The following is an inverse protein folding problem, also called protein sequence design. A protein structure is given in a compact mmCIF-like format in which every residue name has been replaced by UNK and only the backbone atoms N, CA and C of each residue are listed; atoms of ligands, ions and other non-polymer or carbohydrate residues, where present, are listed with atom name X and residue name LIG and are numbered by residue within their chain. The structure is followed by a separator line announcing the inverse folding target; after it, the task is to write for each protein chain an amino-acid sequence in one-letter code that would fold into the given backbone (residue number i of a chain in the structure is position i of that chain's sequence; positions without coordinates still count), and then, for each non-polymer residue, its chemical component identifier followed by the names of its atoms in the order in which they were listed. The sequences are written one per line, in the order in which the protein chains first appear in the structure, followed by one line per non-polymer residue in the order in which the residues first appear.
data_IF_228861876177
#
_entry.id   IF_228861876177
#
_cell.length_a   1.000
_cell.length_b   1.000
_cell.length_c   1.000
_cell.angle_alpha   90.00
_cell.angle_beta   90.00
_cell.angle_gamma   90.00
#
_symmetry.space_group_name_H-M   'P 1'
#
loop_
_entity.id
_entity.type
_entity.pdbx_description
1 polymer ?
#
# COMPACT_ATOMS: atom_id res chain seq x y z
N UNK A 1 -26.04 -24.33 -64.35
CA UNK A 1 -26.45 -24.29 -63.02
C UNK A 1 -26.46 -23.14 -61.98
N UNK A 2 -26.93 -22.41 -61.22
CA UNK A 2 -27.00 -21.30 -60.56
C UNK A 2 -25.56 -21.17 -59.25
N UNK A 3 -25.65 -19.69 -58.94
CA UNK A 3 -24.48 -19.44 -58.35
C UNK A 3 -24.49 -19.20 -56.94
N UNK A 4 -24.32 -18.19 -56.41
CA UNK A 4 -22.95 -17.87 -55.86
C UNK A 4 -22.66 -17.61 -54.22
N UNK A 5 -21.54 -17.14 -53.49
CA UNK A 5 -21.66 -16.15 -52.59
C UNK A 5 -20.06 -15.66 -52.20
N UNK A 6 -20.07 -14.59 -52.14
CA UNK A 6 -18.89 -13.56 -51.51
C UNK A 6 -18.88 -13.73 -49.98
N UNK A 7 -18.38 -13.80 -48.89
CA UNK A 7 -17.81 -13.33 -47.95
C UNK A 7 -16.54 -12.42 -47.48
N UNK A 8 -16.28 -11.35 -47.92
CA UNK A 8 -15.07 -10.53 -47.47
C UNK A 8 -14.67 -10.62 -46.35
N UNK A 9 -13.88 -10.92 -45.46
CA UNK A 9 -13.53 -10.90 -44.01
C UNK A 9 -11.88 -10.37 -44.07
N UNK A 10 -12.16 -9.34 -43.75
CA UNK A 10 -10.81 -8.46 -42.89
C UNK A 10 -9.70 -9.09 -41.64
N UNK A 11 -8.85 -8.72 -41.81
CA UNK A 11 -7.37 -8.57 -40.97
C UNK A 11 -8.22 -8.48 -39.22
N UNK A 12 -7.42 -9.74 -38.44
CA UNK A 12 -6.99 -9.25 -37.68
C UNK A 12 -6.04 -10.12 -36.48
N UNK A 13 -4.55 -9.40 -36.90
CA UNK A 13 -3.30 -10.19 -35.85
C UNK A 13 -3.87 -10.39 -34.71
N UNK A 14 -3.69 -11.65 -33.52
CA UNK A 14 -3.95 -11.66 -32.32
C UNK A 14 -2.76 -10.73 -32.21
N UNK A 15 -3.49 -9.02 -31.25
CA UNK A 15 -2.25 -8.16 -30.58
C UNK A 15 -1.45 -9.53 -29.01
N UNK A 16 -0.63 -9.55 -29.00
CA UNK A 16 0.16 -10.67 -27.97
C UNK A 16 0.04 -9.24 -27.07
N UNK A 17 -0.48 -9.58 -25.87
CA UNK A 17 -0.73 -8.45 -24.66
C UNK A 17 0.59 -9.02 -24.50
N UNK A 18 1.25 -8.13 -23.69
CA UNK A 18 2.28 -8.57 -22.85
C UNK A 18 2.10 -8.94 -21.44
N UNK A 19 2.53 -10.02 -21.48
CA UNK A 19 1.93 -10.86 -19.50
C UNK A 19 2.46 -9.78 -19.22
N UNK A 20 1.00 -9.80 -17.91
CA UNK A 20 0.30 -9.65 -16.18
C UNK A 20 2.05 -9.62 -15.84
N UNK A 21 2.32 -8.34 -15.60
CA UNK A 21 3.08 -7.78 -14.31
C UNK A 21 2.56 -8.30 -12.74
N UNK A 22 3.19 -9.97 -12.69
CA UNK A 22 2.82 -10.06 -11.37
C UNK A 22 3.10 -9.36 -10.48
N UNK A 23 2.23 -8.48 -10.53
CA UNK A 23 2.50 -7.40 -8.73
C UNK A 23 2.08 -8.82 -7.80
N UNK A 24 3.40 -9.38 -7.11
CA UNK A 24 3.61 -9.87 -5.81
C UNK A 24 1.87 -9.43 -5.27
N UNK A 25 1.93 -11.26 -4.52
CA UNK A 25 0.34 -10.85 -4.06
C UNK A 25 0.73 -10.26 -2.55
N UNK A 26 -0.67 -9.29 -2.74
CA UNK A 26 -0.10 -8.07 -1.52
C UNK A 26 -0.17 -8.62 -0.49
N UNK A 27 1.28 -8.47 0.34
CA UNK A 27 1.40 -8.92 1.31
C UNK A 27 0.39 -9.07 2.73
N UNK A 28 0.08 -10.54 2.71
CA UNK A 28 -0.85 -10.77 3.90
C UNK A 28 -0.51 -10.25 5.14
N UNK A 29 -1.49 -9.10 5.16
CA UNK A 29 -1.26 -7.48 6.54
C UNK A 29 -1.89 -8.58 7.21
N UNK A 30 -1.02 -9.04 8.65
CA UNK A 30 -2.08 -9.46 9.70
C UNK A 30 -1.86 -7.94 10.67
N UNK A 31 -3.51 -7.41 10.62
CA UNK A 31 -3.81 -6.17 11.03
C UNK A 31 -3.67 -6.47 13.14
N UNK A 32 -4.53 -8.14 12.92
CA UNK A 32 -4.73 -8.40 14.56
C UNK A 32 -2.84 -8.14 15.25
N UNK A 33 -1.96 -8.52 14.82
CA UNK A 33 -0.49 -8.58 15.44
C UNK A 33 -0.02 -7.36 15.14
N UNK A 34 -0.43 -6.68 13.86
CA UNK A 34 0.65 -5.19 13.69
C UNK A 34 -0.31 -4.36 13.25
N UNK A 35 0.07 -3.34 13.74
CA UNK A 35 -0.47 -1.77 13.05
C UNK A 35 0.57 -1.46 12.28
N UNK A 36 -0.51 -0.85 10.88
CA UNK A 36 0.38 -0.19 9.16
C UNK A 36 0.07 0.85 9.45
N UNK A 37 1.14 2.20 9.10
CA UNK A 37 0.95 3.37 8.60
C UNK A 37 1.39 3.27 7.42
N UNK A 38 0.68 4.23 6.55
CA UNK A 38 0.99 4.43 5.50
C UNK A 38 1.27 5.89 5.32
N UNK A 39 2.16 5.89 4.81
CA UNK A 39 3.40 7.49 4.95
C UNK A 39 3.93 7.74 3.66
N UNK A 40 3.35 8.94 2.74
CA UNK A 40 3.99 9.30 1.46
C UNK A 40 4.47 10.29 1.64
N UNK A 41 5.44 9.23 1.00
CA UNK A 41 7.38 10.53 0.64
C UNK A 41 7.40 11.04 -0.66
N UNK A 42 8.43 11.83 -0.41
CA UNK A 42 8.70 12.68 -1.96
C UNK A 42 9.03 11.47 -2.70
N UNK A 43 8.98 12.12 -4.28
CA UNK A 43 9.18 11.33 -5.34
C UNK A 43 10.44 11.14 -5.15
N UNK A 44 11.77 11.51 -4.53
CA UNK A 44 13.27 11.63 -4.32
C UNK A 44 13.12 10.59 -2.98
N UNK A 45 12.41 10.27 -2.21
CA UNK A 45 13.41 9.65 -1.42
C UNK A 45 13.51 8.05 -1.14
N UNK A 46 13.98 7.79 -0.76
CA UNK A 46 14.29 5.87 -0.53
C UNK A 46 13.71 5.43 0.83
N UNK A 47 12.54 4.90 0.74
CA UNK A 47 12.02 3.71 1.67
C UNK A 47 12.86 3.30 2.46
N UNK A 48 13.09 2.92 3.83
CA UNK A 48 13.78 1.96 5.08
C UNK A 48 13.39 2.33 6.41
N UNK A 49 13.14 1.67 7.03
CA UNK A 49 13.02 1.79 8.16
C UNK A 49 13.07 3.18 9.03
N UNK A 50 11.97 3.51 9.39
CA UNK A 50 12.09 4.94 10.13
C UNK A 50 12.18 4.45 11.66
N UNK A 51 13.09 4.93 12.61
CA UNK A 51 13.05 5.11 13.70
C UNK A 51 12.30 6.41 14.25
N UNK A 52 11.83 6.05 15.46
CA UNK A 52 10.82 7.04 15.74
C UNK A 52 10.69 7.34 17.58
N UNK A 53 12.05 8.47 18.24
CA UNK A 53 11.90 8.52 18.96
C UNK A 53 11.06 9.07 20.09
N UNK A 54 9.84 8.35 20.95
CA UNK A 54 8.95 9.01 21.80
C UNK A 54 8.98 8.75 23.08
N UNK A 55 8.71 10.03 24.01
CA UNK A 55 9.36 9.91 25.50
C UNK A 55 9.99 9.12 26.17
N UNK A 56 11.33 9.14 25.24
CA UNK A 56 12.48 7.98 25.75
C UNK A 56 12.18 6.52 25.38
N UNK A 57 11.76 6.54 24.80
CA UNK A 57 11.44 5.22 24.11
C UNK A 57 11.37 4.80 22.28
N UNK A 58 12.51 4.10 21.92
CA UNK A 58 12.78 3.90 20.43
C UNK A 58 11.50 3.13 20.10
N UNK A 59 10.84 3.92 19.20
CA UNK A 59 9.60 3.04 18.49
C UNK A 59 10.50 2.82 16.75
N UNK A 60 10.49 1.52 16.40
CA UNK A 60 11.38 1.24 14.99
C UNK A 60 9.95 0.49 14.27
N UNK A 61 9.52 1.57 13.25
CA UNK A 61 8.43 1.33 12.25
C UNK A 61 9.31 0.73 11.25
N UNK A 62 8.78 -0.73 11.22
CA UNK A 62 9.66 -1.90 9.91
C UNK A 62 8.71 -1.37 8.68
N UNK A 63 9.76 -1.55 7.22
CA UNK A 63 9.27 -1.16 6.09
C UNK A 63 8.71 -2.47 5.44
N UNK A 64 7.34 -2.76 5.41
CA UNK A 64 6.49 -3.56 4.73
C UNK A 64 5.99 -3.37 2.95
N UNK A 65 6.18 -2.44 2.79
CA UNK A 65 6.28 -2.34 0.82
C UNK A 65 5.28 -0.81 0.28
N UNK A 66 5.19 -0.91 -0.72
CA UNK A 66 4.12 -0.21 -0.98
C UNK A 66 2.53 -0.34 -1.07
N UNK A 67 1.88 0.80 -0.87
CA UNK A 67 0.31 0.75 -1.03
C UNK A 67 0.23 0.50 -2.57
N UNK A 68 -0.40 -0.65 -3.06
CA UNK A 68 -0.96 -0.84 -4.72
C UNK A 68 0.29 -0.62 -5.03
N UNK A 69 -0.05 0.56 -6.37
CA UNK A 69 0.73 1.03 -7.08
C UNK A 69 1.30 2.23 -6.92
N UNK A 70 0.84 2.66 -5.74
CA UNK A 70 1.66 4.60 -5.62
C UNK A 70 3.22 4.13 -4.84
N UNK A 71 4.30 4.37 -5.84
CA UNK A 71 5.72 4.29 -5.10
C UNK A 71 5.90 5.58 -4.23
N UNK A 72 5.15 6.56 -3.95
CA UNK A 72 5.57 7.32 -3.26
C UNK A 72 4.74 7.31 -1.58
N UNK A 73 4.03 6.36 -1.83
CA UNK A 73 3.13 5.82 -0.90
C UNK A 73 3.67 4.22 0.05
N UNK A 74 4.37 4.56 0.72
CA UNK A 74 5.69 3.20 1.84
C UNK A 74 4.26 3.12 3.04
N UNK A 75 4.63 1.41 3.24
CA UNK A 75 3.44 0.99 4.16
C UNK A 75 4.51 0.35 5.31
N UNK A 76 4.51 0.73 6.25
CA UNK A 76 5.39 0.63 7.56
C UNK A 76 4.39 0.33 9.10
N UNK A 77 5.33 -1.33 9.37
CA UNK A 77 4.30 -2.37 10.11
C UNK A 77 4.80 -1.73 11.97
N UNK A 78 4.25 -1.74 12.59
CA UNK A 78 4.85 -1.84 14.12
C UNK A 78 3.71 -3.39 14.88
N UNK A 79 4.22 -4.02 15.74
CA UNK A 79 3.36 -4.23 16.61
C UNK A 79 2.70 -3.94 17.37
N UNK A 80 1.12 -4.22 17.44
CA UNK A 80 0.52 -3.84 18.01
C UNK A 80 0.15 -3.62 18.95
N UNK A 81 1.22 -4.37 20.09
CA UNK A 81 1.14 -4.36 21.70
C UNK A 81 1.85 -3.17 21.93
N UNK A 82 2.96 -2.81 20.68
CA UNK A 82 3.70 -1.89 21.32
C UNK A 82 2.42 -0.17 20.78
N UNK A 83 1.73 -0.32 19.80
CA UNK A 83 0.74 0.67 19.29
C UNK A 83 0.27 0.80 20.44
N UNK A 84 -0.58 -0.22 20.57
CA UNK A 84 -1.54 0.01 22.08
C UNK A 84 -0.71 0.39 23.71
N UNK A 85 0.27 0.23 23.72
CA UNK A 85 0.86 0.83 25.01
C UNK A 85 1.35 2.09 25.14
N UNK A 86 1.58 2.36 23.69
CA UNK A 86 1.76 4.14 23.57
C UNK A 86 0.83 5.13 24.32
N UNK A 87 -0.64 4.46 23.99
CA UNK A 87 -1.99 4.99 24.52
C UNK A 87 -1.81 6.46 23.48
N UNK A 88 -3.09 6.90 23.41
CA UNK A 88 -3.56 7.90 22.10
C UNK A 88 -2.33 8.87 21.92
N UNK A 89 -1.59 9.77 23.31
CA UNK A 89 -1.15 10.77 23.01
C UNK A 89 0.14 10.49 22.39
N UNK A 90 0.80 9.19 22.54
CA UNK A 90 2.69 8.54 22.16
C UNK A 90 1.82 8.01 20.82
N UNK A 91 0.72 7.40 20.52
CA UNK A 91 0.44 6.99 18.98
C UNK A 91 0.01 8.73 17.82
N UNK A 92 -0.40 9.78 18.52
CA UNK A 92 -0.07 11.05 18.10
C UNK A 92 1.04 11.63 17.70
N UNK A 93 1.78 11.51 18.98
CA UNK A 93 3.30 11.64 18.94
C UNK A 93 4.12 11.05 17.64
N UNK A 94 4.07 9.92 17.45
CA UNK A 94 4.60 8.96 16.27
C UNK A 94 4.18 9.52 15.07
N UNK A 95 2.37 9.86 15.00
CA UNK A 95 2.04 10.55 13.52
C UNK A 95 2.90 11.85 13.09
N UNK A 96 2.96 12.37 14.48
CA UNK A 96 3.61 13.96 14.41
C UNK A 96 4.94 13.81 13.91
N UNK A 97 5.79 13.05 14.57
CA UNK A 97 7.34 12.59 14.12
C UNK A 97 7.42 12.56 13.05
N UNK A 98 6.46 11.47 12.68
CA UNK A 98 7.01 11.00 11.22
C UNK A 98 6.78 11.77 10.02
N UNK A 99 5.18 12.64 10.29
CA UNK A 99 5.41 13.52 9.46
C UNK A 99 6.02 15.03 9.64
N UNK A 100 7.11 14.85 10.60
CA UNK A 100 8.11 15.77 10.62
C UNK A 100 9.09 15.37 10.04
N UNK A 101 9.61 14.29 9.64
CA UNK A 101 10.36 13.42 9.06
C UNK A 101 11.13 14.20 7.61
N UNK A 102 11.96 13.79 7.57
CA UNK A 102 12.68 14.62 5.73
C UNK A 102 12.31 13.98 5.08
N UNK A 103 10.98 14.44 3.81
CA UNK A 103 11.10 13.83 2.97
C UNK A 103 9.64 13.09 2.98
N UNK A 104 9.12 13.18 4.26
CA UNK A 104 7.37 12.63 4.34
C UNK A 104 6.40 13.90 4.14
N UNK A 105 5.60 13.69 3.49
CA UNK A 105 4.35 14.40 3.18
C UNK A 105 2.62 14.53 3.92
N UNK A 106 3.28 13.24 4.24
CA UNK A 106 1.53 12.43 4.37
C UNK A 106 1.88 11.28 5.74
N UNK A 107 1.08 11.23 6.28
CA UNK A 107 1.14 10.16 7.46
C UNK A 107 -0.34 9.57 7.61
N UNK A 108 -1.08 8.26 7.19
CA UNK A 108 -2.46 7.95 7.62
C UNK A 108 -2.01 6.49 8.39
N UNK A 109 -2.85 6.04 9.38
CA UNK A 109 -3.11 5.18 9.55
C UNK A 109 -4.23 4.02 8.66
N UNK A 110 -3.12 3.20 8.58
CA UNK A 110 -4.44 2.04 7.53
C UNK A 110 -5.12 1.49 8.35
N UNK A 111 -6.11 1.98 9.18
CA UNK A 111 -7.06 0.78 9.38
C UNK A 111 -7.42 -0.02 8.22
N UNK A 112 -7.83 -1.64 8.67
CA UNK A 112 -8.34 -2.43 7.55
C UNK A 112 -9.69 -1.88 7.55
N UNK A 113 -10.14 -1.27 5.96
CA UNK A 113 -10.99 -0.81 5.83
C UNK A 113 -11.59 -2.07 4.82
N UNK A 114 -12.05 -3.10 5.84
CA UNK A 114 -12.95 -4.33 5.62
C UNK A 114 -13.86 -3.81 3.94
N UNK A 115 -13.41 -4.90 3.03
CA UNK A 115 -14.01 -4.45 2.08
C UNK A 115 -15.74 -5.04 1.72
N UNK A 116 -16.69 -4.24 2.56
CA UNK A 116 -17.57 -4.70 2.82
C UNK A 116 -18.13 -4.77 0.89
N UNK A 117 -18.17 -6.24 0.26
CA UNK A 117 -18.76 -6.75 -0.84
C UNK A 117 -20.07 -6.00 -0.80
N UNK A 118 -19.51 -5.26 -2.37
CA UNK A 118 -21.23 -4.46 -2.23
C UNK A 118 -22.33 -6.02 -2.71
N UNK A 119 -22.94 -6.22 -2.00
CA UNK A 119 -23.73 -7.44 -2.72
C UNK A 119 -24.85 -6.74 -3.07
N UNK A 120 -24.97 -6.67 -4.71
CA UNK A 120 -25.87 -6.46 -5.70
C UNK A 120 -27.06 -7.16 -5.91
N UNK A 121 -28.06 -7.66 -4.85
CA UNK A 121 -29.16 -8.10 -5.04
C UNK A 121 -30.53 -7.29 -5.80
#
# INVERSE_FOLDING_TARGET
MRPPRLALLLLALPFIIPSTMSQPPPPALDYTSNVYLAVTHTPSHTPGALPVHIRGREVQLEHVGQVGQLKDVQLYGMPRGEWDGLGDEGRKEVLAKVKGMKGVTGVEEQVLRQRVKRDEF
#
